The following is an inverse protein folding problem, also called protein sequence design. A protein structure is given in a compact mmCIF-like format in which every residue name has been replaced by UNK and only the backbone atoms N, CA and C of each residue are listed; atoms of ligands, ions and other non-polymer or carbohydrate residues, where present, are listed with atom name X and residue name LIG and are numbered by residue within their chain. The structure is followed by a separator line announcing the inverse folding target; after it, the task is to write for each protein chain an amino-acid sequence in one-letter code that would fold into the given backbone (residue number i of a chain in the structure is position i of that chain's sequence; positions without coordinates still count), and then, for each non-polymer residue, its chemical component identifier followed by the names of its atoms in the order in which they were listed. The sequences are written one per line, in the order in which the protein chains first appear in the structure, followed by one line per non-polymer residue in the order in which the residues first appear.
data_IF_834867358961
#
_entry.id   IF_834867358961
#
_cell.length_a   1.000
_cell.length_b   1.000
_cell.length_c   1.000
_cell.angle_alpha   90.00
_cell.angle_beta   90.00
_cell.angle_gamma   90.00
#
_symmetry.space_group_name_H-M   'P 1'
#
loop_
_entity.id
_entity.type
_entity.pdbx_description
1 polymer ?
#
# COMPACT_ATOMS: atom_id res chain seq x y z
N UNK A 1 -9.45 -3.18 11.27
CA UNK A 1 -10.60 -3.35 9.47
C UNK A 1 -10.20 -2.60 8.66
N UNK A 2 -10.27 -1.32 8.87
CA UNK A 2 -10.56 -0.15 8.19
C UNK A 2 -8.90 -0.31 7.22
N UNK A 3 -7.83 -0.50 7.91
CA UNK A 3 -6.23 0.21 7.40
C UNK A 3 -6.53 -1.20 5.96
N UNK A 4 -6.44 -2.41 6.02
CA UNK A 4 -6.62 -3.08 5.23
C UNK A 4 -7.42 -2.39 3.82
N UNK A 5 -8.83 -2.06 4.13
CA UNK A 5 -10.03 -1.25 2.94
C UNK A 5 -8.90 -0.24 2.70
N UNK A 6 -7.61 0.83 3.75
CA UNK A 6 -7.28 1.91 3.23
C UNK A 6 -6.26 1.72 2.16
N UNK A 7 -5.61 0.50 2.20
CA UNK A 7 -4.83 0.18 1.53
C UNK A 7 -5.11 -0.18 0.23
N UNK A 8 -5.93 -0.97 0.23
CA UNK A 8 -7.03 -1.35 -0.92
C UNK A 8 -7.37 -0.18 -2.03
N UNK A 9 -8.13 1.26 -1.12
CA UNK A 9 -7.88 2.22 -1.97
C UNK A 9 -6.95 2.97 -2.42
N UNK A 10 -5.90 2.89 -1.96
CA UNK A 10 -4.67 3.98 -2.08
C UNK A 10 -3.91 3.10 -3.02
N UNK A 11 -4.13 1.61 -3.28
CA UNK A 11 -3.63 1.12 -4.36
C UNK A 11 -4.75 1.03 -5.50
N UNK A 12 -5.74 1.07 -5.84
CA UNK A 12 -6.23 1.75 -6.42
C UNK A 12 -6.65 3.16 -6.78
N UNK A 13 -6.22 4.32 -6.59
CA UNK A 13 -5.73 5.31 -6.39
C UNK A 13 -4.58 5.84 -7.58
N UNK A 14 -3.52 4.97 -7.10
CA UNK A 14 -1.69 4.80 -7.63
C UNK A 14 -2.28 3.84 -9.02
N UNK A 15 -3.14 3.17 -8.99
CA UNK A 15 -3.44 2.66 -10.30
C UNK A 15 -4.18 3.28 -11.72
N UNK A 16 -4.98 4.47 -11.02
CA UNK A 16 -5.54 4.97 -12.33
C UNK A 16 -4.26 6.30 -12.21
N UNK A 17 -3.09 6.70 -11.66
CA UNK A 17 -2.75 7.99 -11.42
C UNK A 17 -1.15 7.39 -12.25
N UNK A 18 -0.59 6.17 -11.40
CA UNK A 18 0.83 5.98 -12.06
C UNK A 18 0.44 5.41 -14.09
N UNK A 19 1.40 6.52 -14.98
CA UNK A 19 1.35 5.75 -16.15
C UNK A 19 3.02 5.42 -16.01
N UNK A 20 2.23 4.18 -17.24
CA UNK A 20 3.86 3.63 -17.41
C UNK A 20 3.83 2.53 -16.82
N UNK A 21 3.24 1.43 -15.95
CA UNK A 21 3.41 0.20 -15.24
C UNK A 21 3.75 -0.81 -16.47
N UNK A 22 4.74 -1.09 -15.74
CA UNK A 22 5.14 -2.34 -16.01
C UNK A 22 4.12 -3.51 -15.16
N UNK A 23 4.21 -4.80 -15.82
CA UNK A 23 3.67 -5.87 -15.33
C UNK A 23 3.61 -6.23 -13.63
N UNK A 24 4.76 -6.61 -13.56
CA UNK A 24 5.13 -6.15 -11.99
C UNK A 24 4.50 -5.14 -11.06
N UNK A 25 4.77 -4.11 -11.55
CA UNK A 25 3.82 -2.51 -10.71
C UNK A 25 2.32 -3.25 -10.53
N UNK A 26 1.79 -3.71 -12.08
CA UNK A 26 0.43 -3.81 -11.57
C UNK A 26 0.66 -5.46 -10.76
N UNK A 27 0.80 -6.37 -10.71
CA UNK A 27 0.94 -7.45 -10.06
C UNK A 27 1.01 -6.79 -8.25
N UNK A 28 1.58 -6.23 -8.33
CA UNK A 28 2.16 -5.10 -6.96
C UNK A 28 0.56 -4.64 -6.19
N UNK A 29 -0.12 -3.95 -7.00
CA UNK A 29 -1.14 -2.92 -7.35
C UNK A 29 -2.29 -4.32 -7.12
N UNK A 30 -2.38 -5.42 -7.78
CA UNK A 30 -3.58 -6.24 -7.46
C UNK A 30 -3.47 -6.76 -6.03
N UNK A 31 -2.47 -7.41 -5.35
CA UNK A 31 -2.11 -8.17 -4.05
C UNK A 31 -2.11 -7.11 -3.46
N UNK A 32 -1.77 -5.43 -3.39
CA UNK A 32 -2.54 -4.37 -2.58
C UNK A 32 -4.29 -4.59 -2.10
N UNK A 33 -4.96 -4.66 -3.54
CA UNK A 33 -6.04 -4.26 -3.71
C UNK A 33 -6.78 -5.28 -3.16
N UNK A 34 -6.16 -6.86 -3.41
CA UNK A 34 -6.77 -7.90 -2.72
C UNK A 34 -6.52 -8.39 -0.87
N UNK A 35 -5.63 -7.19 -0.80
CA UNK A 35 -5.70 -7.56 0.75
C UNK A 35 -6.86 -7.66 2.21
N UNK A 36 -7.88 -6.93 2.11
CA UNK A 36 -9.02 -7.30 2.98
C UNK A 36 -9.58 -8.98 2.47
N UNK A 37 -9.12 -9.38 1.72
CA UNK A 37 -9.66 -10.78 1.25
C UNK A 37 -8.58 -11.61 2.24
N UNK A 38 -7.87 -11.23 2.33
CA UNK A 38 -6.37 -11.68 2.76
C UNK A 38 -6.52 -12.08 4.32
N UNK A 39 -7.40 -10.46 4.78
CA UNK A 39 -7.61 -10.43 6.45
C UNK A 39 -8.75 -11.08 6.38
N UNK A 40 -9.67 -11.67 5.37
CA UNK A 40 -10.91 -11.96 5.71
C UNK A 40 -10.54 -13.85 6.55
N UNK A 41 -9.83 -14.24 5.51
CA UNK A 41 -8.91 -15.62 5.65
C UNK A 41 -8.09 -16.01 7.04
N UNK A 42 -8.15 -14.36 7.50
CA UNK A 42 -6.57 -14.59 8.68
C UNK A 42 -5.39 -15.10 8.24
N UNK A 43 -4.87 -14.40 7.12
CA UNK A 43 -3.66 -15.14 5.98
C UNK A 43 -3.07 -13.92 5.77
N UNK A 44 -2.98 -12.94 6.75
CA UNK A 44 -1.60 -12.11 5.97
C UNK A 44 -0.67 -12.11 5.71
N UNK A 45 -0.22 -13.24 5.98
CA UNK A 45 1.08 -13.60 5.45
C UNK A 45 1.62 -14.21 4.49
N UNK A 46 0.30 -15.01 3.76
CA UNK A 46 -0.13 -15.30 2.34
C UNK A 46 0.40 -13.97 1.69
N UNK A 47 -0.61 -13.00 1.74
CA UNK A 47 -0.56 -11.45 1.41
C UNK A 47 0.85 -11.09 1.08
N UNK A 48 1.44 -10.94 2.31
CA UNK A 48 3.09 -10.52 2.33
C UNK A 48 4.34 -11.59 1.54
N UNK A 49 4.01 -12.71 1.25
CA UNK A 49 4.70 -13.49 0.30
C UNK A 49 4.03 -13.31 -0.92
N UNK A 50 2.82 -12.97 -1.25
CA UNK A 50 2.33 -12.65 -2.60
C UNK A 50 2.82 -11.26 -2.85
N UNK A 51 2.87 -10.13 -2.50
CA UNK A 51 3.91 -8.92 -2.94
C UNK A 51 4.67 -9.01 -3.19
N UNK A 52 6.03 -9.79 -1.89
CA UNK A 52 7.17 -10.20 -2.57
C UNK A 52 7.09 -10.83 -3.48
N UNK A 53 6.36 -11.98 -3.97
CA UNK A 53 6.84 -12.37 -5.41
C UNK A 53 6.22 -11.71 -6.48
N UNK A 54 5.15 -10.70 -6.31
CA UNK A 54 4.94 -9.40 -7.29
C UNK A 54 6.06 -8.98 -8.02
N UNK A 55 6.98 -8.37 -7.04
CA UNK A 55 8.48 -7.60 -7.40
C UNK A 55 9.23 -8.05 -8.04
N UNK A 56 9.24 -9.28 -8.15
CA UNK A 56 10.36 -9.56 -9.04
C UNK A 56 11.46 -9.23 -9.18
N UNK A 57 12.32 -10.18 -9.59
CA UNK A 57 13.86 -10.04 -10.02
C UNK A 57 14.40 -8.88 -10.52
N UNK A 58 13.18 -8.40 -11.60
CA UNK A 58 14.07 -7.52 -12.47
C UNK A 58 13.53 -6.22 -12.01
N UNK A 59 12.58 -5.69 -11.08
CA UNK A 59 12.42 -4.59 -10.44
C UNK A 59 13.19 -3.43 -10.66
N UNK A 60 12.94 -2.19 -11.01
CA UNK A 60 14.08 -1.17 -11.03
C UNK A 60 13.22 0.03 -9.62
N UNK A 61 13.84 -0.74 -8.41
CA UNK A 61 13.45 0.14 -7.35
C UNK A 61 13.63 1.89 -6.83
N UNK A 62 13.91 2.02 -8.19
CA UNK A 62 14.45 3.51 -8.21
C UNK A 62 13.40 4.51 -8.96
N UNK A 63 12.70 3.49 -9.12
CA UNK A 63 11.33 3.92 -10.31
C UNK A 63 10.28 4.66 -9.63
N UNK A 64 10.15 5.88 -9.61
CA UNK A 64 8.85 6.51 -9.10
C UNK A 64 7.30 6.12 -8.69
N UNK A 65 7.17 5.08 -9.97
CA UNK A 65 5.78 3.63 -9.93
C UNK A 65 6.74 2.73 -8.50
N UNK A 66 7.61 2.54 -8.81
CA UNK A 66 8.22 1.44 -7.57
C UNK A 66 7.72 1.87 -6.32
N UNK A 67 8.44 3.31 -6.08
CA UNK A 67 8.70 4.41 -4.75
C UNK A 67 7.15 4.77 -4.24
N UNK A 68 6.50 4.95 -5.12
CA UNK A 68 5.10 5.05 -4.78
C UNK A 68 4.09 4.00 -4.39
N UNK A 69 3.96 2.94 -4.90
CA UNK A 69 3.74 1.43 -4.79
C UNK A 69 4.33 0.82 -3.21
N UNK A 70 5.62 1.08 -2.92
CA UNK A 70 6.23 0.68 -1.46
C UNK A 70 5.63 1.21 -0.52
N UNK A 71 6.02 2.78 -0.87
CA UNK A 71 5.17 3.66 0.41
C UNK A 71 3.82 2.95 0.77
N UNK A 72 2.77 2.33 0.15
CA UNK A 72 1.95 1.93 0.56
C UNK A 72 1.80 0.72 1.13
N UNK A 73 2.98 -0.05 0.56
CA UNK A 73 3.24 -1.10 1.31
C UNK A 73 3.57 -0.82 3.23
N UNK A 74 4.51 -0.08 2.97
CA UNK A 74 4.91 0.03 4.49
C UNK A 74 3.74 0.20 5.03
N UNK A 75 2.68 0.71 4.96
CA UNK A 75 1.97 1.43 5.65
C UNK A 75 1.23 0.05 6.10
N UNK A 76 0.88 -1.21 5.06
CA UNK A 76 0.33 -2.18 4.99
C UNK A 76 1.00 -3.11 6.24
N UNK A 77 2.39 -3.09 6.50
CA UNK A 77 3.04 -4.03 6.84
C UNK A 77 2.87 -3.19 8.54
N UNK A 78 2.51 -2.28 9.28
CA UNK A 78 1.47 -1.89 10.31
C UNK A 78 0.16 -3.00 10.68
N UNK A 79 -0.23 -3.86 9.88
CA UNK A 79 -0.95 -4.69 9.79
C UNK A 79 -0.39 -6.14 10.13
N UNK A 80 0.51 -6.12 10.04
CA UNK A 80 1.53 -7.41 9.41
C UNK A 80 2.45 -7.67 10.95
N UNK A 81 2.93 -6.83 11.43
CA UNK A 81 3.96 -6.40 12.58
C UNK A 81 3.43 -6.14 14.01
N UNK A 82 2.21 -7.01 14.61
CA UNK A 82 2.28 -6.46 15.85
C UNK A 82 0.71 -5.93 16.18
N UNK A 83 0.38 -5.27 17.30
CA UNK A 83 -0.87 -4.70 17.69
C UNK A 83 -0.96 -3.33 17.61
N UNK A 84 -2.01 -2.88 16.76
CA UNK A 84 -2.06 -1.74 15.76
C UNK A 84 -1.76 -0.60 16.51
N UNK A 85 -0.98 0.24 15.95
CA UNK A 85 -0.61 1.25 17.00
C UNK A 85 -1.55 2.67 16.32
N UNK A 86 -2.51 3.55 16.76
CA UNK A 86 -3.37 4.22 15.64
C UNK A 86 -2.28 5.49 15.63
N UNK A 87 -1.70 6.35 16.55
CA UNK A 87 -0.53 6.74 16.75
C UNK A 87 0.41 7.15 15.76
N UNK A 88 1.11 6.26 15.75
CA UNK A 88 2.35 5.93 14.58
C UNK A 88 1.72 5.43 13.08
N UNK A 89 0.33 4.57 13.44
CA UNK A 89 -0.20 4.39 11.74
C UNK A 89 -0.60 5.90 10.97
N UNK A 90 -1.08 7.19 11.83
CA UNK A 90 -1.42 8.29 11.39
C UNK A 90 -0.39 8.98 11.16
N UNK A 91 0.50 9.09 12.00
CA UNK A 91 1.75 9.37 11.50
C UNK A 91 2.63 8.95 10.10
N UNK A 92 2.77 8.00 9.53
CA UNK A 92 2.74 7.40 8.64
C UNK A 92 2.40 7.15 7.26
N UNK A 93 1.00 7.64 7.91
CA UNK A 93 0.01 7.83 6.88
C UNK A 93 0.24 8.94 6.22
N UNK A 94 0.13 10.31 6.85
CA UNK A 94 0.18 11.63 7.00
C UNK A 94 1.56 11.90 5.94
N UNK A 95 3.03 11.12 6.44
CA UNK A 95 3.93 11.27 5.96
C UNK A 95 4.36 10.46 4.27
N UNK A 96 3.31 9.57 4.38
CA UNK A 96 3.00 9.09 3.26
C UNK A 96 2.40 9.99 1.71
N UNK A 97 0.93 10.46 2.40
CA UNK A 97 0.33 11.19 1.38
C UNK A 97 1.17 12.24 1.31
N UNK A 98 2.04 13.13 2.33
CA UNK A 98 3.09 14.02 1.60
C UNK A 98 3.97 13.75 0.41
N UNK A 99 4.61 12.58 0.95
CA UNK A 99 5.52 11.90 -0.27
C UNK A 99 4.95 11.63 -1.98
N UNK A 100 3.79 11.02 -1.67
CA UNK A 100 2.72 10.62 -2.48
C UNK A 100 2.10 12.30 -3.67
N UNK A 101 1.92 13.05 -2.82
CA UNK A 101 1.49 14.24 -3.19
C UNK A 101 3.01 14.92 -3.93
N UNK A 102 4.23 14.52 -3.19
CA UNK A 102 5.60 15.63 -3.84
C UNK A 102 5.71 15.06 -5.33
N UNK A 103 5.47 13.60 -5.37
CA UNK A 103 5.57 12.69 -6.68
C UNK A 103 3.83 12.56 -7.31
N UNK A 104 3.68 14.06 -7.34
CA UNK A 104 2.26 14.53 -8.18
C UNK A 104 0.88 13.58 -8.00
N UNK A 105 1.26 12.47 -7.32
CA UNK A 105 -0.32 11.30 -6.43
C UNK A 105 -0.65 12.20 -5.93
N UNK A 106 -2.42 12.27 -5.82
CA UNK A 106 -3.45 12.82 -4.90
C UNK A 106 -3.74 11.52 -4.76
N UNK A 107 -3.68 11.09 -3.30
CA UNK A 107 -4.49 9.90 -2.48
C UNK A 107 -5.32 11.06 -1.42
N UNK A 108 -6.58 10.28 -1.09
CA UNK A 108 -7.13 10.76 -0.03
C UNK A 108 -6.36 10.94 1.17
N UNK A 109 -6.48 12.47 1.09
CA UNK A 109 -5.71 13.23 2.48
C UNK A 109 -6.04 13.05 4.22
N UNK A 110 -7.94 12.81 4.42
CA UNK A 110 -8.63 13.15 5.23
C UNK A 110 -8.66 11.71 6.40
N UNK A 111 -8.55 10.93 5.73
CA UNK A 111 -8.97 9.28 6.56
C UNK A 111 -8.16 9.76 8.13
N UNK A 112 -9.83 9.56 9.24
CA UNK A 112 -9.24 9.69 10.67
C UNK A 112 -8.48 8.23 10.88
N UNK A 113 -7.52 8.11 11.21
CA UNK A 113 -6.85 7.25 11.63
C UNK A 113 -7.79 5.81 13.11
N UNK A 114 -8.12 7.04 13.88
CA UNK A 114 -7.92 6.87 14.91
C UNK A 114 -9.40 5.55 14.48
N UNK A 115 -10.05 5.76 14.18
CA UNK A 115 -11.40 5.05 13.46
C UNK A 115 -10.88 3.55 12.80
N UNK A 116 -9.79 3.00 12.84
CA UNK A 116 -9.27 1.77 12.00
C UNK A 116 -9.49 0.93 12.65
#
# INVERSE_FOLDING_TARGET
MALCRTIATLASQLEFQLEGMQENHRNMIVVMKNMPFYLEQSNLAEWESAYRAAIGDSEDESSASYQAIDLVYELAGLNLFGAFQAAETQSLYKNIVVQLSSMGLQVTENMDVSQW
#
